data_IF_671208158441
#
_entry.id   IF_671208158441
#
_cell.length_a   1.000
_cell.length_b   1.000
_cell.length_c   1.000
_cell.angle_alpha   90.00
_cell.angle_beta   90.00
_cell.angle_gamma   90.00
#
_symmetry.space_group_name_H-M   'P 1'
#
loop_
_entity.id
_entity.type
_entity.pdbx_description
1 polymer ?
#
# COMPACT_ATOMS: atom_id res chain seq x y z
N UNK A 1 -10.00 13.15 23.51
CA UNK A 1 -10.46 14.11 22.54
C UNK A 1 -10.52 13.51 21.60
N UNK A 2 -12.12 13.19 21.48
CA UNK A 2 -12.88 12.22 19.86
C UNK A 2 -12.89 13.19 18.82
N UNK A 3 -11.95 12.82 17.83
CA UNK A 3 -12.46 13.42 16.60
C UNK A 3 -12.92 12.32 15.88
N UNK A 4 -14.58 12.31 15.85
CA UNK A 4 -15.54 11.63 14.82
C UNK A 4 -15.07 12.69 13.73
N UNK A 5 -14.18 12.58 12.70
CA UNK A 5 -14.79 12.99 11.51
C UNK A 5 -15.60 11.98 10.80
N UNK A 6 -17.51 12.83 11.43
CA UNK A 6 -18.50 12.09 10.48
C UNK A 6 -18.11 13.09 9.22
N UNK A 7 -17.76 12.35 8.27
CA UNK A 7 -18.48 12.88 6.91
C UNK A 7 -19.26 12.41 6.84
N UNK A 8 -20.72 13.84 6.66
CA UNK A 8 -21.59 13.35 6.33
C UNK A 8 -22.10 13.18 4.77
N UNK A 9 -22.30 12.08 4.55
CA UNK A 9 -22.78 11.42 3.62
C UNK A 9 -24.21 11.38 2.70
N UNK A 10 -23.95 12.62 1.92
CA UNK A 10 -25.46 13.21 1.29
C UNK A 10 -25.82 11.70 0.44
N UNK A 11 -26.98 11.09 0.29
CA UNK A 11 -27.60 10.34 -0.66
C UNK A 11 -27.96 10.81 -1.75
N UNK A 12 -28.39 12.47 -1.88
CA UNK A 12 -29.07 12.95 -2.53
C UNK A 12 -28.13 13.57 -3.38
N UNK A 13 -26.90 13.41 -3.57
CA UNK A 13 -25.73 14.00 -4.01
C UNK A 13 -25.12 12.86 -5.13
N UNK A 14 -24.80 13.44 -6.29
CA UNK A 14 -24.23 12.51 -6.89
C UNK A 14 -22.78 12.65 -6.92
N UNK A 15 -21.58 11.69 -6.48
CA UNK A 15 -20.70 11.66 -6.80
C UNK A 15 -20.03 11.32 -7.75
N UNK A 16 -18.62 12.04 -7.69
CA UNK A 16 -17.78 11.70 -9.20
C UNK A 16 -16.66 10.97 -8.29
N UNK A 17 -16.36 9.76 -9.47
CA UNK A 17 -15.30 8.47 -9.03
C UNK A 17 -14.25 8.95 -10.03
N UNK A 18 -13.39 9.52 -9.73
CA UNK A 18 -12.17 9.44 -10.83
C UNK A 18 -10.09 8.93 -9.88
N UNK A 19 -9.98 8.06 -10.53
CA UNK A 19 -8.57 7.72 -10.07
C UNK A 19 -7.40 7.55 -10.90
N UNK A 20 -7.64 8.86 -11.89
CA UNK A 20 -6.50 9.26 -12.90
C UNK A 20 -5.36 10.00 -11.77
N UNK A 21 -4.36 9.31 -12.14
CA UNK A 21 -2.97 10.38 -11.04
C UNK A 21 -2.62 9.75 -9.69
N UNK A 22 -4.13 9.21 -9.31
CA UNK A 22 -3.63 8.39 -7.98
C UNK A 22 -2.87 6.84 -7.95
N UNK A 23 -2.19 7.31 -6.42
CA UNK A 23 -1.33 6.18 -6.06
C UNK A 23 -2.38 5.08 -5.66
N UNK A 24 -1.59 3.45 -5.66
CA UNK A 24 -2.05 2.33 -5.25
C UNK A 24 -2.84 2.69 -3.56
N UNK A 25 -2.76 3.46 -2.72
CA UNK A 25 -3.05 3.60 -1.57
C UNK A 25 -4.55 4.84 -1.74
N UNK A 26 -4.10 5.87 -2.36
CA UNK A 26 -5.36 6.43 -2.55
C UNK A 26 -6.17 5.92 -3.93
N UNK A 27 -6.15 4.77 -4.27
CA UNK A 27 -6.97 4.41 -6.07
C UNK A 27 -7.70 3.33 -4.11
N UNK A 28 -6.86 2.76 -3.23
CA UNK A 28 -7.72 1.90 -2.24
C UNK A 28 -8.69 2.73 -1.17
N UNK A 29 -8.39 4.25 -1.08
CA UNK A 29 -8.82 4.70 0.11
C UNK A 29 -9.64 5.56 -1.12
N UNK A 30 -10.13 5.88 -2.36
CA UNK A 30 -11.51 6.22 -3.20
C UNK A 30 -12.35 5.18 -2.84
N UNK A 31 -11.56 3.48 -3.06
CA UNK A 31 -12.55 2.58 -3.51
C UNK A 31 -13.05 2.08 -1.89
N UNK A 32 -12.47 2.46 -0.61
CA UNK A 32 -13.19 2.91 0.54
C UNK A 32 -14.51 3.66 0.76
N UNK A 33 -14.26 4.83 0.21
CA UNK A 33 -15.05 5.88 0.11
C UNK A 33 -16.39 5.35 -0.71
N UNK A 34 -15.96 4.57 -1.98
CA UNK A 34 -17.53 4.01 -2.95
C UNK A 34 -17.86 3.40 -2.18
N UNK A 35 -17.10 2.41 -1.14
CA UNK A 35 -18.04 1.42 -0.48
C UNK A 35 -19.14 2.22 0.27
N UNK A 36 -18.56 3.26 0.89
CA UNK A 36 -19.63 3.97 1.68
C UNK A 36 -20.44 4.61 1.39
N UNK A 37 -20.14 5.08 0.26
CA UNK A 37 -21.54 6.18 -0.43
C UNK A 37 -22.42 5.00 -0.90
N UNK A 38 -22.31 3.88 -1.67
CA UNK A 38 -22.96 2.41 -1.90
C UNK A 38 -23.77 2.26 -0.93
N UNK A 39 -22.97 2.18 0.21
CA UNK A 39 -24.00 1.89 1.90
C UNK A 39 -24.91 2.89 2.00
N UNK A 40 -24.70 4.10 2.04
CA UNK A 40 -25.40 4.58 2.22
C UNK A 40 -26.99 4.98 1.27
N UNK A 41 -26.43 5.04 0.27
CA UNK A 41 -27.78 4.85 -0.72
C UNK A 41 -28.74 3.57 -0.28
N UNK A 42 -28.24 2.08 0.09
CA UNK A 42 -28.93 1.05 0.44
C UNK A 42 -29.52 0.92 1.41
N UNK A 43 -28.79 2.12 2.77
CA UNK A 43 -29.57 2.39 4.05
C UNK A 43 -30.92 3.51 3.74
N UNK A 44 -30.31 3.76 2.90
CA UNK A 44 -32.38 5.09 2.27
C UNK A 44 -32.67 4.20 1.16
N UNK A 45 -32.81 2.77 1.83
CA UNK A 45 -33.96 1.89 0.87
C UNK A 45 -34.06 1.72 -0.88
N UNK A 46 -32.86 2.51 -1.28
CA UNK A 46 -32.33 2.40 -2.66
C UNK A 46 -32.20 0.89 -3.16
N UNK A 47 -32.44 -0.18 -3.92
CA UNK A 47 -32.22 -0.72 -4.40
C UNK A 47 -30.86 -1.18 -4.95
N UNK A 48 -30.19 -2.24 -4.88
CA UNK A 48 -28.82 -2.48 -5.53
C UNK A 48 -28.60 -2.14 -6.89
N UNK A 49 -29.71 -2.14 -7.45
CA UNK A 49 -29.33 -1.70 -8.81
C UNK A 49 -29.55 -0.39 -9.11
N UNK A 50 -30.14 0.37 -8.38
CA UNK A 50 -30.04 2.23 -7.95
C UNK A 50 -29.16 2.80 -7.89
N UNK A 51 -28.16 1.68 -6.36
CA UNK A 51 -27.02 2.12 -5.88
C UNK A 51 -25.96 2.16 -6.84
N UNK A 52 -25.74 1.05 -8.16
CA UNK A 52 -25.28 0.53 -8.74
C UNK A 52 -24.98 1.79 -10.08
N UNK A 53 -26.27 1.89 -10.48
CA UNK A 53 -26.72 3.11 -11.86
C UNK A 53 -26.25 4.20 -10.93
N UNK A 54 -26.55 5.48 -9.98
CA UNK A 54 -25.81 6.24 -9.34
C UNK A 54 -24.19 5.85 -9.11
N UNK A 55 -23.67 4.76 -8.61
CA UNK A 55 -22.53 4.80 -8.34
C UNK A 55 -22.13 5.01 -10.33
N UNK A 56 -22.07 4.18 -11.09
CA UNK A 56 -21.29 4.51 -12.55
C UNK A 56 -21.87 5.66 -13.13
N UNK A 57 -22.98 6.28 -13.32
CA UNK A 57 -23.37 7.36 -13.36
C UNK A 57 -22.33 9.02 -12.54
N UNK A 58 -21.60 8.44 -11.62
CA UNK A 58 -20.53 9.12 -11.05
C UNK A 58 -18.98 9.26 -11.93
N UNK A 59 -19.15 7.81 -12.72
CA UNK A 59 -17.60 7.47 -13.34
C UNK A 59 -16.87 8.05 -13.83
N UNK A 60 -15.77 8.69 -14.17
CA UNK A 60 -15.47 9.77 -14.75
C UNK A 60 -13.80 8.97 -15.31
N UNK A 61 -13.62 9.33 -16.57
CA UNK A 61 -12.23 8.64 -17.25
C UNK A 61 -11.92 7.31 -16.91
N UNK A 62 -10.47 7.08 -16.33
CA UNK A 62 -10.26 5.85 -16.31
C UNK A 62 -11.74 4.95 -15.94
N UNK A 63 -12.22 4.71 -15.19
CA UNK A 63 -13.04 4.51 -14.74
C UNK A 63 -14.08 4.02 -15.64
N UNK A 64 -14.72 5.36 -16.60
CA UNK A 64 -15.89 5.60 -17.68
C UNK A 64 -15.30 4.34 -18.31
N UNK A 65 -14.14 4.77 -18.79
CA UNK A 65 -13.52 3.84 -20.22
C UNK A 65 -13.19 2.18 -19.57
N UNK A 66 -13.30 2.25 -18.40
CA UNK A 66 -13.13 0.90 -18.08
C UNK A 66 -14.52 0.18 -18.30
N UNK A 67 -15.39 0.90 -17.34
CA UNK A 67 -16.40 0.02 -17.84
C UNK A 67 -17.32 0.05 -19.07
N UNK A 68 -17.29 0.93 -19.58
CA UNK A 68 -17.80 1.07 -21.12
C UNK A 68 -17.24 -0.03 -22.05
N UNK A 69 -15.72 0.04 -22.10
CA UNK A 69 -14.87 -0.50 -23.30
C UNK A 69 -13.88 -2.21 -22.48
N UNK A 70 -14.30 -2.24 -21.19
CA UNK A 70 -13.19 -3.12 -20.38
C UNK A 70 -14.65 -4.62 -20.52
N UNK A 71 -15.38 -3.96 -19.58
CA UNK A 71 -16.45 -5.05 -19.31
C UNK A 71 -17.18 -5.84 -20.42
N UNK A 72 -17.87 -6.36 -20.64
CA UNK A 72 -19.32 -6.70 -21.42
C UNK A 72 -20.31 -6.72 -20.81
N UNK A 73 -21.00 -6.62 -21.76
CA UNK A 73 -22.83 -6.30 -20.67
C UNK A 73 -22.89 -7.59 -20.25
N UNK A 74 -22.82 -8.63 -20.83
CA UNK A 74 -22.95 -9.62 -19.53
C UNK A 74 -22.48 -9.98 -18.28
N UNK A 75 -20.70 -9.64 -18.18
CA UNK A 75 -20.56 -9.02 -17.09
C UNK A 75 -21.16 -8.32 -16.46
N UNK A 76 -21.52 -7.09 -16.84
CA UNK A 76 -22.19 -5.82 -16.46
C UNK A 76 -23.76 -6.47 -15.83
N UNK A 77 -24.21 -6.97 -16.44
CA UNK A 77 -25.32 -7.99 -15.72
C UNK A 77 -25.35 -8.79 -14.55
N UNK A 78 -24.36 -9.43 -14.98
CA UNK A 78 -23.38 -10.52 -13.81
C UNK A 78 -23.35 -9.54 -12.46
N UNK A 79 -22.85 -8.38 -12.64
CA UNK A 79 -22.45 -7.35 -11.53
C UNK A 79 -23.57 -6.87 -11.15
N UNK A 80 -24.99 -6.50 -11.85
CA UNK A 80 -26.31 -6.25 -11.64
C UNK A 80 -26.82 -6.91 -10.90
N UNK A 81 -26.72 -8.22 -11.18
CA UNK A 81 -27.54 -9.27 -10.68
C UNK A 81 -26.66 -10.38 -9.78
N UNK A 82 -25.81 -9.98 -9.12
CA UNK A 82 -24.76 -10.63 -8.27
C UNK A 82 -25.61 -10.99 -6.84
N UNK A 83 -25.03 -12.15 -6.42
CA UNK A 83 -25.71 -12.77 -5.17
C UNK A 83 -24.89 -13.06 -4.35
N UNK A 84 -24.79 -13.01 -2.63
CA UNK A 84 -23.72 -13.26 -1.82
C UNK A 84 -23.83 -15.19 -1.73
N UNK A 85 -22.21 -15.15 -1.59
CA UNK A 85 -22.07 -16.73 -1.92
C UNK A 85 -21.48 -17.19 -1.02
N UNK A 86 -21.75 -18.45 -0.11
CA UNK A 86 -20.84 -18.92 1.09
C UNK A 86 -19.77 -19.29 0.65
N UNK A 87 -18.43 -19.90 2.12
CA UNK A 87 -17.38 -20.28 1.58
C UNK A 87 -16.67 -21.36 0.23
N UNK A 88 -18.34 -22.15 0.01
CA UNK A 88 -18.07 -23.15 -1.19
C UNK A 88 -18.89 -22.62 -2.18
N UNK A 89 -18.87 -21.72 -2.66
CA UNK A 89 -19.54 -20.73 -3.64
C UNK A 89 -20.86 -21.02 -3.85
N UNK A 90 -21.58 -21.13 -2.89
CA UNK A 90 -23.09 -21.26 -3.21
C UNK A 90 -24.08 -20.36 -3.08
N UNK A 91 -25.03 -19.84 -3.49
CA UNK A 91 -25.75 -18.50 -3.56
C UNK A 91 -26.05 -18.43 -1.92
N UNK A 92 -26.32 -17.69 -1.06
CA UNK A 92 -26.80 -17.49 0.31
C UNK A 92 -28.44 -17.06 0.02
N UNK A 93 -29.03 -17.56 0.58
CA UNK A 93 -30.29 -17.84 0.46
C UNK A 93 -31.26 -16.40 1.50
N UNK A 94 -31.94 -15.43 1.65
CA UNK A 94 -32.88 -15.21 2.37
C UNK A 94 -34.25 -15.92 2.14
N UNK A 95 -34.60 -16.81 3.63
CA UNK A 95 -35.79 -17.43 3.36
C UNK A 95 -36.76 -16.84 3.83
N UNK A 96 -36.80 -15.26 4.15
CA UNK A 96 -38.19 -14.09 4.41
C UNK A 96 -38.60 -14.15 2.32
N UNK A 97 -37.77 -14.04 1.54
CA UNK A 97 -37.61 -13.43 0.35
C UNK A 97 -38.17 -14.48 -0.79
N UNK A 98 -37.29 -15.92 -0.30
CA UNK A 98 -37.60 -17.25 -1.09
C UNK A 98 -36.34 -16.70 -2.51
N UNK A 99 -35.17 -15.91 -2.83
CA UNK A 99 -34.25 -15.63 -3.26
C UNK A 99 -32.84 -15.49 -2.47
N UNK A 100 -32.02 -15.58 -3.56
CA UNK A 100 -30.63 -15.10 -2.84
C UNK A 100 -30.37 -13.77 -2.22
N UNK A 101 -29.73 -13.21 -1.46
CA UNK A 101 -29.03 -11.90 -0.82
C UNK A 101 -28.57 -11.27 -2.15
N UNK A 102 -28.69 -10.50 -2.26
CA UNK A 102 -28.28 -9.54 -3.90
C UNK A 102 -27.07 -9.22 -2.95
N UNK A 103 -26.05 -8.80 -3.99
CA UNK A 103 -24.08 -8.23 -3.66
C UNK A 103 -24.13 -7.77 -4.65
N UNK A 104 -24.56 -7.12 -5.70
CA UNK A 104 -24.16 -6.31 -6.72
C UNK A 104 -23.09 -4.86 -6.49
N UNK A 105 -23.94 -4.13 -5.69
CA UNK A 105 -23.11 -3.10 -5.14
C UNK A 105 -21.45 -3.56 -4.66
N UNK A 106 -21.21 -4.92 -3.43
CA UNK A 106 -20.38 -5.32 -3.27
C UNK A 106 -19.12 -6.09 -4.51
N UNK A 107 -19.76 -6.65 -5.18
CA UNK A 107 -19.06 -7.26 -6.71
C UNK A 107 -18.87 -5.81 -7.38
N UNK A 108 -19.58 -5.15 -7.82
CA UNK A 108 -19.10 -3.87 -8.61
C UNK A 108 -17.78 -3.35 -8.13
N UNK A 109 -17.98 -2.75 -6.38
CA UNK A 109 -16.07 -2.59 -5.75
C UNK A 109 -15.33 -3.08 -5.74
N UNK A 110 -15.63 -5.07 -5.47
CA UNK A 110 -14.76 -5.77 -5.96
C UNK A 110 -13.80 -5.90 -7.32
N UNK A 111 -14.63 -5.63 -8.49
CA UNK A 111 -14.65 -5.66 -9.50
C UNK A 111 -13.53 -4.65 -9.96
N UNK A 112 -13.58 -3.63 -9.29
CA UNK A 112 -13.15 -2.34 -9.73
C UNK A 112 -11.24 -2.75 -8.85
N UNK A 113 -11.73 -2.65 -7.83
CA UNK A 113 -10.65 -2.97 -6.92
C UNK A 113 -9.53 -4.16 -7.53
N UNK A 114 -10.55 -5.46 -8.00
CA UNK A 114 -9.53 -6.64 -8.66
C UNK A 114 -8.50 -6.22 -9.78
N UNK A 115 -9.72 -5.33 -11.08
CA UNK A 115 -9.23 -4.53 -11.98
C UNK A 115 -7.84 -3.74 -11.98
N UNK A 116 -8.01 -2.87 -11.30
CA UNK A 116 -7.38 -1.82 -11.04
C UNK A 116 -5.87 -1.84 -10.05
N UNK A 117 -6.05 -2.57 -8.77
CA UNK A 117 -5.02 -3.26 -7.76
C UNK A 117 -4.58 -4.16 -7.96
N UNK A 118 -5.47 -5.14 -8.79
CA UNK A 118 -5.07 -7.30 -8.29
C UNK A 118 -5.86 -7.61 -7.10
N UNK A 119 -5.02 -8.78 -7.48
CA UNK A 119 -5.90 -9.58 -6.33
C UNK A 119 -5.01 -9.75 -4.82
N UNK A 120 -5.19 -9.61 -3.81
CA UNK A 120 -4.10 -9.38 -2.31
C UNK A 120 -2.99 -10.48 -2.82
N UNK A 121 -2.90 -11.51 -3.83
CA UNK A 121 -2.50 -12.50 -3.57
C UNK A 121 -1.22 -12.12 -4.43
N UNK A 122 -1.56 -11.34 -5.56
CA UNK A 122 -0.70 -10.44 -6.44
C UNK A 122 -0.33 -9.73 -6.31
N UNK A 123 -1.35 -8.64 -5.29
CA UNK A 123 -0.38 -7.44 -4.63
C UNK A 123 0.93 -7.80 -3.53
N UNK A 124 0.89 -8.89 -3.12
CA UNK A 124 1.97 -9.31 -2.44
C UNK A 124 3.31 -9.85 -3.11
N UNK A 125 2.29 -10.53 -4.46
CA UNK A 125 4.03 -10.84 -5.04
C UNK A 125 4.52 -9.80 -5.98
N UNK A 126 3.78 -8.66 -6.66
CA UNK A 126 4.37 -6.98 -6.57
C UNK A 126 5.46 -6.73 -5.68
N UNK A 127 4.88 -6.67 -4.44
CA UNK A 127 5.18 -5.33 -3.43
C UNK A 127 6.88 -6.73 -3.03
N UNK A 128 6.59 -7.85 -3.09
CA UNK A 128 8.27 -8.81 -3.27
C UNK A 128 9.26 -8.53 -4.71
N UNK A 129 8.88 -8.48 -5.45
CA UNK A 129 9.72 -8.31 -6.23
C UNK A 129 10.16 -6.74 -6.70
N UNK A 130 9.25 -5.63 -6.03
CA UNK A 130 9.75 -4.49 -6.17
C UNK A 130 10.67 -4.01 -4.84
N UNK A 131 10.55 -4.76 -3.71
CA UNK A 131 11.42 -5.06 -2.36
C UNK A 131 12.41 -5.56 -2.68
N UNK A 132 12.42 -7.00 -3.19
CA UNK A 132 13.47 -7.78 -3.68
C UNK A 132 14.70 -7.09 -4.37
N UNK A 133 14.17 -6.26 -5.43
CA UNK A 133 15.22 -5.35 -6.43
C UNK A 133 15.15 -3.97 -5.68
N UNK A 134 15.13 -3.73 -4.91
CA UNK A 134 15.15 -2.37 -4.14
C UNK A 134 16.81 -1.92 -3.66
N UNK A 135 17.85 -1.16 -3.87
CA UNK A 135 18.91 -1.21 -3.41
C UNK A 135 18.94 0.74 -3.22
N UNK A 136 19.63 1.01 -1.86
CA UNK A 136 19.73 2.25 -2.09
C UNK A 136 21.48 2.22 -2.37
N UNK A 137 21.76 2.88 -3.71
CA UNK A 137 23.14 2.89 -4.18
C UNK A 137 24.11 4.20 -3.45
N UNK A 138 23.52 5.00 -2.94
CA UNK A 138 24.50 5.47 -2.52
C UNK A 138 23.70 6.31 -0.77
N UNK A 139 24.76 7.41 -0.03
CA UNK A 139 23.97 7.70 1.06
C UNK A 139 23.41 8.53 0.72
N UNK A 140 23.57 9.67 -0.26
CA UNK A 140 22.82 10.70 -0.84
C UNK A 140 20.99 10.11 -1.00
N UNK A 141 20.97 9.18 -1.46
CA UNK A 141 19.50 8.01 -1.57
C UNK A 141 19.03 7.90 -0.33
N UNK A 142 19.07 8.07 0.74
CA UNK A 142 18.89 6.62 1.68
C UNK A 142 17.20 7.57 2.50
N UNK A 143 16.90 8.45 2.41
CA UNK A 143 15.69 9.14 2.37
C UNK A 143 14.66 8.57 2.06
N UNK A 144 15.11 8.56 0.34
CA UNK A 144 14.19 7.84 -1.03
C UNK A 144 14.38 6.68 -0.56
N UNK A 145 14.78 5.71 -0.35
CA UNK A 145 15.21 4.56 -0.25
C UNK A 145 14.59 4.12 1.24
N UNK A 146 14.93 4.36 1.89
CA UNK A 146 13.77 4.56 3.06
C UNK A 146 12.45 4.77 2.98
N UNK A 147 12.02 5.45 2.76
CA UNK A 147 10.18 5.92 2.40
C UNK A 147 9.66 4.97 1.37
N UNK A 148 10.55 4.84 0.37
CA UNK A 148 9.83 3.89 -0.87
C UNK A 148 10.12 2.20 -0.25
N UNK A 149 11.10 1.97 0.60
CA UNK A 149 10.98 0.42 1.19
C UNK A 149 9.89 0.55 2.40
N UNK A 150 9.62 1.63 3.09
CA UNK A 150 9.11 1.30 4.49
C UNK A 150 7.05 1.23 4.04
N UNK A 151 7.45 2.51 2.59
CA UNK A 151 5.62 2.75 2.13
C UNK A 151 5.03 0.91 1.72
N UNK A 152 5.96 0.60 0.94
CA UNK A 152 5.82 -0.66 0.30
C UNK A 152 5.48 -2.24 1.58
N UNK A 153 6.76 -1.81 2.24
CA UNK A 153 6.78 -3.61 2.87
C UNK A 153 5.50 -3.28 4.18
N UNK A 154 5.24 -1.89 4.36
CA UNK A 154 3.72 -1.74 4.87
C UNK A 154 2.50 -2.10 4.52
N UNK A 155 2.04 -2.04 3.41
CA UNK A 155 1.37 -3.14 2.66
C UNK A 155 1.21 -4.79 2.73
N UNK A 156 2.32 -5.45 3.26
CA UNK A 156 2.57 -6.80 3.29
C UNK A 156 1.76 -7.23 4.91
N UNK A 157 1.55 -8.48 4.96
CA UNK A 157 1.02 -9.16 6.19
C UNK A 157 1.91 -9.78 6.85
N UNK A 158 3.15 -9.66 6.78
CA UNK A 158 4.33 -10.45 7.47
C UNK A 158 5.68 -8.82 7.32
N UNK A 159 5.06 -7.99 7.29
CA UNK A 159 6.01 -6.41 7.01
C UNK A 159 7.11 -6.43 8.23
N UNK A 160 6.41 -7.56 9.07
CA UNK A 160 7.63 -7.34 10.85
C UNK A 160 8.14 -8.70 10.61
N UNK A 161 8.17 -9.72 9.71
CA UNK A 161 9.36 -10.64 9.61
C UNK A 161 10.90 -10.71 9.83
N UNK A 162 11.62 -11.28 10.10
CA UNK A 162 13.13 -10.92 10.07
C UNK A 162 13.34 -10.61 8.90
N UNK A 163 12.89 -11.23 8.02
CA UNK A 163 13.46 -11.37 6.23
C UNK A 163 13.84 -9.95 5.55
N UNK A 164 12.53 -8.67 6.07
CA UNK A 164 12.00 -7.72 5.78
C UNK A 164 13.12 -6.65 6.38
N UNK A 165 13.22 -7.06 7.57
CA UNK A 165 14.63 -5.98 8.33
C UNK A 165 15.97 -6.31 8.17
N UNK A 166 16.24 -7.68 7.44
CA UNK A 166 17.31 -8.10 7.13
C UNK A 166 17.66 -7.77 5.87
N UNK A 167 16.63 -7.68 4.90
CA UNK A 167 16.81 -7.55 3.40
C UNK A 167 16.52 -5.83 3.70
N UNK A 168 15.78 -4.88 4.23
CA UNK A 168 16.37 -3.85 4.43
C UNK A 168 18.14 -3.48 4.72
N UNK A 169 18.40 -3.47 5.39
CA UNK A 169 20.11 -3.91 5.71
C UNK A 169 21.08 -4.01 4.39
N UNK A 170 20.54 -5.29 4.15
CA UNK A 170 20.90 -5.72 3.14
C UNK A 170 20.85 -5.42 1.66
N UNK A 171 19.94 -4.00 1.72
CA UNK A 171 19.99 -2.97 0.69
C UNK A 171 20.94 -2.00 0.98
N UNK A 172 21.82 -1.35 1.91
CA UNK A 172 22.59 -0.20 2.26
C UNK A 172 23.54 -0.63 1.03
N UNK A 173 24.03 0.64 0.88
CA UNK A 173 25.46 0.32 0.07
C UNK A 173 26.41 -0.65 1.08
N UNK A 174 27.19 -1.48 0.58
CA UNK A 174 28.10 -2.53 1.46
C UNK A 174 28.68 -2.24 2.32
N UNK A 175 29.57 -1.66 2.15
CA UNK A 175 30.55 -1.20 3.32
C UNK A 175 29.21 -0.55 4.55
N UNK A 176 28.68 0.38 4.09
CA UNK A 176 27.73 0.61 5.01
C UNK A 176 27.11 0.05 5.52
N UNK A 177 26.32 -1.22 5.13
CA UNK A 177 25.52 -1.93 5.57
C UNK A 177 26.36 -3.03 6.21
N UNK A 178 27.65 -3.42 5.93
CA UNK A 178 28.06 -3.98 7.20
C UNK A 178 28.69 -3.46 8.37
N UNK A 179 28.77 -2.20 8.09
CA UNK A 179 29.28 -1.22 9.49
C UNK A 179 27.75 -1.55 10.61
N UNK A 180 26.70 -1.06 9.79
CA UNK A 180 24.98 -1.22 10.32
C UNK A 180 24.98 -2.83 11.07
N UNK A 181 25.55 -3.82 10.45
CA UNK A 181 25.20 -5.09 10.53
C UNK A 181 26.10 -5.02 12.36
N UNK A 182 27.50 -4.54 12.60
CA UNK A 182 28.41 -5.07 13.54
C UNK A 182 27.27 -3.96 14.78
N UNK A 183 27.34 -2.88 13.97
CA UNK A 183 26.53 -2.23 15.43
C UNK A 183 25.33 -2.64 15.94
N UNK A 184 24.26 -3.74 15.41
CA UNK A 184 23.14 -4.26 15.18
C UNK A 184 23.34 -5.25 15.86
N UNK A 185 24.61 -5.99 15.16
CA UNK A 185 25.29 -7.56 15.92
C UNK A 185 25.64 -7.94 17.57
N UNK A 186 25.23 -8.78 17.91
CA UNK A 186 25.96 -9.07 19.53
C UNK A 186 27.04 -9.03 19.20
N UNK A 187 28.46 -9.54 20.86
CA UNK A 187 29.74 -9.43 20.41
C UNK A 187 30.38 -11.08 19.33
N UNK A 188 29.21 -12.08 19.30
CA UNK A 188 29.18 -12.99 18.13
C UNK A 188 29.18 -12.69 16.78
N UNK A 189 28.47 -11.11 16.48
CA UNK A 189 27.90 -10.67 14.98
C UNK A 189 26.74 -11.43 14.76
N UNK A 190 26.13 -12.45 15.64
CA UNK A 190 24.32 -12.47 15.20
C UNK A 190 23.56 -11.05 15.50
N UNK A 191 22.62 -10.94 14.65
CA UNK A 191 22.01 -9.81 14.87
C UNK A 191 20.03 -10.83 15.19
N UNK A 192 20.03 -10.44 15.92
CA UNK A 192 18.18 -10.51 16.86
C UNK A 192 17.23 -10.02 15.62
N UNK A 193 16.70 -10.50 14.68
CA UNK A 193 16.45 -9.46 13.80
C UNK A 193 14.40 -9.84 13.96
N UNK A 194 14.16 -10.86 15.01
CA UNK A 194 13.17 -10.77 15.61
C UNK A 194 12.64 -10.17 16.78
N UNK A 195 13.56 -9.24 17.34
CA UNK A 195 13.29 -8.42 18.47
C UNK A 195 13.87 -7.04 17.59
N UNK A 196 13.98 -6.81 17.03
CA UNK A 196 14.42 -5.55 15.90
C UNK A 196 13.53 -4.53 15.75
N UNK A 197 13.05 -3.31 15.72
CA UNK A 197 12.24 -2.59 15.19
C UNK A 197 12.86 -2.01 14.34
N UNK A 198 11.69 -1.47 13.49
CA UNK A 198 12.17 -0.59 11.90
C UNK A 198 12.68 0.60 12.30
N UNK A 199 12.41 1.25 13.81
CA UNK A 199 13.11 2.23 14.20
C UNK A 199 14.36 2.23 15.08
N UNK A 200 14.74 0.92 15.09
CA UNK A 200 16.34 0.34 16.00
C UNK A 200 16.95 0.85 14.54
N UNK A 201 16.49 -0.49 13.57
CA UNK A 201 17.50 0.30 12.25
C UNK A 201 17.60 1.48 11.73
N UNK A 202 16.54 2.22 11.87
CA UNK A 202 16.55 3.28 11.05
C UNK A 202 17.83 4.40 11.95
N UNK A 203 17.49 4.34 13.37
CA UNK A 203 18.50 5.21 14.25
C UNK A 203 19.60 4.54 14.56
N UNK A 204 20.31 3.09 14.27
CA UNK A 204 21.35 2.68 14.46
C UNK A 204 22.06 3.68 12.94
N UNK A 205 21.20 3.18 11.82
CA UNK A 205 21.63 3.82 10.63
C UNK A 205 21.70 5.49 10.64
N UNK A 206 21.42 6.33 10.87
CA UNK A 206 21.53 7.55 11.42
C UNK A 206 22.38 8.04 12.03
N UNK A 207 22.73 7.01 13.19
CA UNK A 207 24.01 7.31 14.07
C UNK A 207 24.99 6.98 13.22
N UNK A 208 25.40 5.99 12.35
CA UNK A 208 26.41 5.25 11.91
C UNK A 208 26.53 6.68 10.68
N UNK A 209 25.69 6.68 10.07
CA UNK A 209 26.36 8.09 8.67
C UNK A 209 26.37 9.03 9.79
N UNK A 210 26.04 9.77 11.06
CA UNK A 210 26.55 10.61 10.96
C UNK A 210 28.10 10.84 11.80
N UNK A 211 28.54 9.66 11.97
CA UNK A 211 29.89 9.22 12.76
C UNK A 211 30.92 9.31 11.13
N UNK A 212 30.48 9.10 10.28
CA UNK A 212 31.07 8.73 8.93
C UNK A 212 31.24 10.38 8.58
N UNK A 213 30.31 10.97 8.49
CA UNK A 213 30.52 12.51 8.08
C UNK A 213 30.67 13.09 9.40
N UNK A 214 31.27 13.16 10.47
CA UNK A 214 32.18 13.97 11.33
C UNK A 214 33.53 13.17 10.62
N UNK A 215 34.06 12.03 10.61
CA UNK A 215 34.96 11.63 10.67
C UNK A 215 35.70 12.54 9.29
N UNK A 216 35.02 12.03 8.40
CA UNK A 216 35.48 13.08 7.00
C UNK A 216 35.75 14.26 7.10
N UNK A 217 34.71 15.08 7.83
CA UNK A 217 35.39 16.30 7.60
C UNK A 217 36.39 16.42 9.10
N UNK A 218 36.59 15.69 9.78
CA UNK A 218 38.20 15.64 10.41
C UNK A 218 39.75 15.48 9.58
N UNK A 219 39.01 14.34 8.76
CA UNK A 219 40.44 13.87 7.88
C UNK A 219 40.80 14.83 6.76
N UNK A 220 39.59 15.88 6.44
CA UNK A 220 39.54 16.91 5.26
C UNK A 220 40.50 18.33 5.79
N UNK A 221 40.14 18.43 7.20
CA UNK A 221 41.34 19.43 7.67
C UNK A 221 42.43 18.22 8.37
N UNK A 222 42.80 17.80 8.38
CA UNK A 222 44.06 16.67 8.30
C UNK A 222 44.86 16.66 7.30
N UNK A 223 44.18 16.94 5.86
CA UNK A 223 44.83 16.86 4.76
C UNK A 223 45.23 15.59 4.30
N UNK A 224 45.04 14.75 4.91
CA UNK A 224 44.52 12.99 4.60
C UNK A 224 43.58 13.04 3.34
N UNK A 225 43.58 12.84 2.39
CA UNK A 225 42.39 12.47 1.01
C UNK A 225 43.03 11.05 0.67
N UNK A 226 42.46 10.09 0.96
CA UNK A 226 41.96 8.45 0.71
C UNK A 226 40.91 7.39 1.07
N UNK A 227 39.34 8.23 0.22
CA UNK A 227 38.45 7.72 0.24
C UNK A 227 37.60 8.76 -0.72
N UNK A 228 36.82 8.44 -1.77
CA UNK A 228 35.50 9.13 -2.78
C UNK A 228 34.25 8.45 -2.08
N UNK A 229 33.86 8.87 -1.23
CA UNK A 229 32.91 8.22 -0.75
C UNK A 229 31.80 9.86 -1.08
N UNK A 230 30.75 9.99 -2.27
CA UNK A 230 29.77 10.85 -2.74
C UNK A 230 28.46 10.73 -1.58
N UNK A 231 28.98 11.49 -0.15
CA UNK A 231 27.90 11.50 0.76
C UNK A 231 27.42 12.77 0.37
N UNK A 232 26.07 12.49 -0.19
CA UNK A 232 24.95 12.86 -0.73
C UNK A 232 23.97 13.29 0.62
N UNK A 233 23.26 14.24 0.78
CA UNK A 233 22.09 14.81 1.96
C UNK A 233 21.35 13.94 3.20
N UNK A 234 22.52 12.54 3.40
CA UNK A 234 22.47 12.43 4.97
C UNK A 234 23.08 13.06 6.27
N UNK A 235 23.81 13.92 5.79
CA UNK A 235 24.41 15.07 6.78
C UNK A 235 23.62 16.38 7.14
N UNK A 236 22.62 16.82 6.29
CA UNK A 236 21.80 17.74 6.54
C UNK A 236 20.23 17.78 7.44
#
# INVERSE_FOLDING_TARGET
MNVSNQFSISSSKLYEWNIDGLSELEILNKIQHMSMVANNYLNENRTHLEAIELMVLGFTRKLLQWWNNCLTEESKEDIRHAVQKDKEGLPIFDESIGNGILDGVNTLIYTIMKHFEGKPSNITSRIYDQLSNLRCRTLGDYRWYEDVFTTRVMHRSDCNSPFWKEKFINGLPILFGEMVKETLGSPLGIIDYDNLTYGDIFSTIRSEGMKMCTDMKIQSQAGKSKAKYEVGTLCT
#
